data_IF_652161082794
#
_entry.id   IF_652161082794
#
_cell.length_a   1.000
_cell.length_b   1.000
_cell.length_c   1.000
_cell.angle_alpha   90.00
_cell.angle_beta   90.00
_cell.angle_gamma   90.00
#
_symmetry.space_group_name_H-M   'P 1'
#
loop_
_entity.id
_entity.type
_entity.pdbx_description
1 polymer ?
#
# COMPACT_ATOMS: atom_id res chain seq x y z
N UNK A 1 -11.51 -23.31 -62.95
CA UNK A 1 -11.94 -24.36 -62.31
C UNK A 1 -10.33 -25.14 -61.50
N UNK A 2 -9.35 -24.77 -61.94
CA UNK A 2 -7.97 -24.69 -60.78
C UNK A 2 -7.59 -24.10 -59.92
N UNK A 3 -8.36 -22.51 -59.70
CA UNK A 3 -7.72 -21.87 -58.89
C UNK A 3 -8.89 -21.80 -57.46
N UNK A 4 -10.10 -22.55 -57.73
CA UNK A 4 -10.93 -22.95 -56.78
C UNK A 4 -10.41 -24.06 -55.99
N UNK A 5 -9.73 -25.27 -56.42
CA UNK A 5 -9.35 -26.40 -56.17
C UNK A 5 -7.86 -25.92 -55.04
N UNK A 6 -7.21 -24.72 -55.71
CA UNK A 6 -5.71 -24.24 -54.82
C UNK A 6 -6.15 -23.49 -53.89
N UNK A 7 -7.36 -22.76 -53.65
CA UNK A 7 -7.93 -22.31 -52.73
C UNK A 7 -8.68 -23.28 -51.61
N UNK A 8 -9.38 -24.36 -51.75
CA UNK A 8 -9.79 -25.63 -51.29
C UNK A 8 -8.79 -26.11 -50.37
N UNK A 9 -7.03 -26.40 -50.84
CA UNK A 9 -6.52 -26.92 -50.11
C UNK A 9 -5.73 -26.29 -49.56
N UNK A 10 -5.56 -24.61 -49.77
CA UNK A 10 -4.89 -23.84 -48.90
C UNK A 10 -5.28 -23.79 -47.71
N UNK A 11 -7.32 -23.56 -47.78
CA UNK A 11 -8.03 -23.70 -46.67
C UNK A 11 -8.03 -24.51 -45.61
N UNK A 12 -7.94 -25.94 -46.49
CA UNK A 12 -7.37 -26.82 -45.28
C UNK A 12 -6.33 -27.18 -44.49
N UNK A 13 -4.87 -26.72 -45.00
CA UNK A 13 -4.26 -26.73 -44.71
C UNK A 13 -3.83 -25.36 -43.44
N UNK A 14 -4.50 -24.45 -43.74
CA UNK A 14 -4.54 -23.61 -42.37
C UNK A 14 -5.37 -23.77 -41.22
N UNK A 15 -6.82 -24.80 -41.52
CA UNK A 15 -7.64 -25.19 -40.63
C UNK A 15 -6.42 -26.47 -39.77
N UNK A 16 -6.15 -27.15 -40.31
CA UNK A 16 -5.12 -28.50 -39.82
C UNK A 16 -4.44 -28.28 -38.63
N UNK A 17 -3.27 -26.49 -38.87
CA UNK A 17 -2.67 -25.59 -38.73
C UNK A 17 -2.40 -25.17 -36.97
N UNK A 18 -4.00 -24.76 -37.25
CA UNK A 18 -4.86 -24.11 -36.29
C UNK A 18 -5.38 -25.46 -35.52
N UNK A 19 -5.71 -26.56 -35.96
CA UNK A 19 -6.16 -27.60 -34.84
C UNK A 19 -5.18 -27.52 -34.27
N UNK A 20 -3.74 -28.13 -34.76
CA UNK A 20 -2.86 -28.79 -34.07
C UNK A 20 -2.42 -27.68 -32.98
N UNK A 21 -2.23 -26.30 -33.21
CA UNK A 21 -1.54 -25.25 -31.92
C UNK A 21 -3.13 -25.37 -31.53
N UNK A 22 -4.04 -25.03 -31.46
CA UNK A 22 -4.99 -25.28 -29.93
C UNK A 22 -5.23 -25.83 -29.74
N UNK A 23 -5.06 -27.59 -29.65
CA UNK A 23 -4.82 -28.51 -28.95
C UNK A 23 -3.66 -28.54 -28.09
N UNK A 24 -2.23 -27.98 -28.42
CA UNK A 24 -1.51 -27.61 -27.68
C UNK A 24 -1.18 -26.26 -26.96
N UNK A 25 -1.78 -25.42 -27.33
CA UNK A 25 -2.48 -23.95 -26.29
C UNK A 25 -3.22 -24.50 -25.59
N UNK A 26 -4.65 -25.28 -25.82
CA UNK A 26 -4.79 -25.60 -24.26
C UNK A 26 -4.70 -26.48 -23.25
N UNK A 27 -3.44 -26.99 -23.17
CA UNK A 27 -2.96 -28.11 -22.49
C UNK A 27 -1.79 -27.28 -21.44
N UNK A 28 -0.84 -26.44 -22.51
CA UNK A 28 0.03 -25.42 -21.79
C UNK A 28 -0.90 -24.50 -20.95
N UNK A 29 -0.01 -24.40 -19.22
CA UNK A 29 -0.07 -23.41 -18.63
C UNK A 29 0.81 -22.60 -18.29
N UNK A 30 1.80 -23.09 -18.65
CA UNK A 30 3.06 -21.67 -18.85
C UNK A 30 2.84 -20.45 -19.89
N UNK A 31 2.62 -19.05 -19.30
CA UNK A 31 2.52 -18.28 -20.47
C UNK A 31 4.00 -17.96 -20.75
N UNK A 32 4.96 -17.88 -20.68
CA UNK A 32 6.14 -18.09 -21.40
C UNK A 32 6.39 -19.15 -22.65
N UNK A 33 6.09 -20.51 -22.73
CA UNK A 33 5.70 -21.10 -23.11
C UNK A 33 4.63 -20.94 -24.48
N UNK A 34 3.47 -20.77 -23.83
CA UNK A 34 2.18 -20.15 -24.60
C UNK A 34 2.81 -19.18 -25.45
N UNK A 35 3.66 -18.00 -25.25
CA UNK A 35 4.04 -17.04 -26.34
C UNK A 35 4.98 -17.41 -27.33
N UNK A 36 5.65 -18.63 -27.02
CA UNK A 36 6.52 -19.32 -27.99
C UNK A 36 5.54 -19.99 -29.08
N UNK A 37 4.44 -20.73 -28.45
CA UNK A 37 3.62 -21.64 -29.17
C UNK A 37 2.73 -20.48 -30.13
N UNK A 38 2.35 -19.40 -29.63
CA UNK A 38 1.67 -18.24 -30.61
C UNK A 38 2.80 -17.82 -31.56
N UNK A 39 4.22 -17.89 -31.04
CA UNK A 39 5.35 -17.08 -32.57
C UNK A 39 5.41 -18.29 -33.26
N UNK A 40 5.68 -19.87 -32.85
CA UNK A 40 5.61 -20.67 -33.73
C UNK A 40 4.07 -21.22 -34.93
N UNK A 41 3.06 -20.72 -33.94
CA UNK A 41 1.32 -21.03 -35.13
C UNK A 41 1.50 -19.56 -35.87
N UNK A 42 2.19 -18.51 -35.51
CA UNK A 42 2.12 -17.54 -36.56
C UNK A 42 2.73 -17.67 -37.79
N UNK A 43 4.45 -18.14 -37.07
CA UNK A 43 4.87 -18.35 -38.40
C UNK A 43 4.70 -19.59 -39.55
N UNK A 44 4.31 -20.88 -38.63
CA UNK A 44 3.72 -21.82 -39.29
C UNK A 44 2.37 -21.34 -40.42
N UNK A 45 1.64 -20.95 -39.95
CA UNK A 45 0.04 -20.15 -40.60
C UNK A 45 0.93 -19.71 -41.74
N UNK A 46 2.08 -18.53 -41.86
CA UNK A 46 2.37 -17.68 -42.75
C UNK A 46 3.46 -18.36 -43.82
N UNK A 47 3.67 -19.06 -42.91
CA UNK A 47 5.40 -19.64 -43.43
C UNK A 47 6.54 -19.14 -43.88
N UNK A 48 6.44 -18.20 -42.46
CA UNK A 48 7.82 -17.40 -42.33
C UNK A 48 8.98 -18.27 -41.88
N UNK A 49 10.53 -17.82 -41.59
CA UNK A 49 11.04 -18.89 -41.40
C UNK A 49 11.72 -18.17 -39.99
N UNK A 50 11.31 -17.05 -39.92
CA UNK A 50 11.61 -16.69 -37.98
C UNK A 50 9.77 -16.05 -37.38
N UNK A 51 9.94 -16.08 -36.24
CA UNK A 51 8.97 -15.34 -35.68
C UNK A 51 9.48 -14.40 -34.48
N UNK A 52 9.33 -13.81 -33.85
CA UNK A 52 9.70 -12.77 -32.65
C UNK A 52 8.69 -11.96 -32.06
N UNK A 53 8.22 -11.94 -30.51
CA UNK A 53 7.55 -11.16 -29.86
C UNK A 53 8.24 -10.16 -29.18
N UNK A 54 8.17 -8.92 -29.79
CA UNK A 54 8.27 -7.89 -29.06
C UNK A 54 7.48 -6.97 -28.16
N UNK A 55 7.99 -6.65 -26.69
CA UNK A 55 7.21 -5.81 -26.08
C UNK A 55 7.78 -4.84 -25.60
N UNK A 56 7.24 -3.70 -25.04
CA UNK A 56 7.65 -2.68 -24.87
C UNK A 56 7.91 -2.54 -23.26
N UNK A 57 8.99 -2.43 -22.56
CA UNK A 57 9.34 -2.06 -20.91
C UNK A 57 9.47 -0.90 -21.18
N UNK A 58 7.91 -0.27 -20.66
CA UNK A 58 7.54 0.98 -20.01
C UNK A 58 8.78 1.69 -18.87
N UNK A 59 9.53 0.52 -18.11
CA UNK A 59 10.70 1.56 -17.62
C UNK A 59 11.63 2.53 -17.97
N UNK A 60 12.01 1.45 -19.18
CA UNK A 60 13.48 2.13 -19.88
C UNK A 60 12.88 2.76 -21.39
N UNK A 61 11.64 2.70 -21.42
CA UNK A 61 11.43 3.13 -23.26
C UNK A 61 12.02 2.28 -23.86
N UNK A 62 11.88 1.00 -23.83
CA UNK A 62 12.93 0.19 -25.27
C UNK A 62 11.67 -0.97 -25.34
N UNK A 63 12.25 -0.96 -26.55
CA UNK A 63 11.17 -2.70 -26.99
C UNK A 63 12.57 -3.89 -26.57
N UNK A 64 11.96 -4.72 -26.42
CA UNK A 64 12.57 -5.70 -26.06
C UNK A 64 11.55 -7.36 -26.09
N UNK A 65 13.30 -7.96 -26.86
CA UNK A 65 12.21 -9.44 -27.24
C UNK A 65 11.85 -10.59 -26.26
N UNK A 66 10.79 -10.99 -26.34
CA UNK A 66 10.13 -11.85 -25.47
C UNK A 66 10.41 -13.24 -25.84
N UNK A 67 10.15 -13.54 -27.36
CA UNK A 67 10.45 -14.67 -27.94
C UNK A 67 11.34 -14.29 -28.95
N UNK A 68 12.17 -15.16 -29.72
CA UNK A 68 12.92 -14.83 -30.54
C UNK A 68 13.18 -15.79 -31.06
N UNK A 69 13.42 -16.47 -31.89
CA UNK A 69 13.75 -17.88 -32.90
C UNK A 69 15.41 -17.37 -33.44
N UNK A 70 16.08 -18.69 -32.79
CA UNK A 70 17.25 -18.33 -33.23
C UNK A 70 18.25 -16.95 -32.50
N UNK A 71 17.85 -16.50 -31.89
CA UNK A 71 19.07 -15.34 -31.08
C UNK A 71 18.41 -14.87 -29.52
N UNK A 72 19.45 -14.45 -28.82
CA UNK A 72 19.14 -14.31 -27.48
C UNK A 72 18.48 -12.76 -27.72
N UNK A 73 18.19 -12.40 -26.49
CA UNK A 73 17.34 -11.27 -25.94
C UNK A 73 17.85 -10.09 -26.43
N UNK A 74 17.02 -8.96 -27.48
CA UNK A 74 17.53 -8.15 -28.03
C UNK A 74 16.73 -6.89 -27.43
N UNK A 75 17.37 -5.92 -27.52
CA UNK A 75 16.51 -4.63 -26.88
C UNK A 75 17.02 -3.93 -27.99
N UNK A 76 15.85 -2.54 -27.97
CA UNK A 76 15.92 -1.21 -29.22
C UNK A 76 15.05 -0.17 -28.45
N UNK A 77 15.53 0.77 -28.95
CA UNK A 77 14.67 2.36 -28.45
C UNK A 77 13.49 2.36 -28.91
N UNK A 78 12.34 2.64 -28.35
CA UNK A 78 11.17 3.10 -28.59
C UNK A 78 11.04 3.71 -30.48
N UNK A 79 10.79 3.13 -31.16
CA UNK A 79 10.22 3.95 -32.40
C UNK A 79 11.38 3.56 -33.29
N UNK A 80 12.59 2.70 -32.82
CA UNK A 80 13.74 2.32 -33.62
C UNK A 80 13.69 0.72 -34.70
N UNK A 81 13.28 0.71 -35.80
CA UNK A 81 13.52 -0.41 -36.90
C UNK A 81 11.93 -0.39 -37.30
N UNK A 82 12.01 -1.40 -38.10
CA UNK A 82 10.76 -1.72 -38.38
C UNK A 82 9.65 -1.94 -37.36
N UNK A 83 10.28 -2.95 -36.49
CA UNK A 83 9.39 -3.21 -35.35
C UNK A 83 9.11 -1.98 -34.29
N UNK A 84 9.94 -0.64 -33.91
CA UNK A 84 9.46 0.36 -33.54
C UNK A 84 8.51 1.52 -34.22
N UNK A 85 8.43 1.34 -35.34
CA UNK A 85 7.84 1.91 -36.54
C UNK A 85 6.34 1.57 -36.18
N UNK A 86 6.25 0.14 -36.18
CA UNK A 86 5.11 -0.43 -36.01
C UNK A 86 4.43 -0.70 -34.65
N UNK A 87 4.94 0.10 -33.26
CA UNK A 87 4.42 0.09 -32.47
C UNK A 87 4.19 1.54 -31.90
N UNK A 88 4.92 2.40 -32.83
CA UNK A 88 4.79 4.19 -32.43
C UNK A 88 3.66 4.52 -33.40
N UNK A 89 3.82 4.26 -34.58
CA UNK A 89 3.07 4.21 -35.23
C UNK A 89 0.91 3.69 -35.37
N UNK A 90 1.10 2.52 -33.99
CA UNK A 90 0.38 1.57 -33.88
C UNK A 90 -0.71 0.80 -35.81
N UNK A 91 0.56 0.51 -36.71
CA UNK A 91 0.12 -0.25 -38.26
C UNK A 91 1.16 -1.08 -38.42
N UNK A 92 0.50 -2.01 -39.30
CA UNK A 92 1.25 -3.21 -39.44
C UNK A 92 2.06 -1.95 -40.85
N UNK A 93 3.13 -3.29 -40.79
CA UNK A 93 4.40 -2.81 -41.70
C UNK A 93 4.43 -3.93 -42.65
N UNK A 94 5.07 -3.71 -43.71
CA UNK A 94 4.78 -4.96 -44.61
C UNK A 94 6.39 -4.31 -45.63
N UNK A 95 7.37 -5.45 -45.72
CA UNK A 95 8.51 -4.56 -46.20
C UNK A 95 9.35 -6.09 -47.09
N UNK A 96 9.11 -5.87 -48.08
CA UNK A 96 9.39 -7.27 -49.03
C UNK A 96 11.08 -7.44 -49.52
N UNK A 97 11.10 -6.23 -48.93
CA UNK A 97 12.66 -5.72 -49.76
C UNK A 97 13.23 -4.60 -48.61
N UNK A 98 14.20 -5.42 -47.17
CA UNK A 98 14.62 -4.76 -46.33
C UNK A 98 15.84 -3.96 -47.03
N UNK A 99 16.60 -4.32 -48.06
CA UNK A 99 17.96 -3.58 -48.55
C UNK A 99 17.19 -2.10 -49.25
N UNK A 100 16.25 -1.95 -49.09
CA UNK A 100 15.42 -0.57 -49.61
C UNK A 100 14.46 0.62 -48.65
N UNK A 101 14.41 0.03 -47.41
CA UNK A 101 14.13 0.54 -46.62
C UNK A 101 15.14 1.13 -45.20
N UNK A 102 14.47 2.43 -45.09
CA UNK A 102 15.82 2.95 -44.09
C UNK A 102 15.48 3.03 -42.96
N UNK A 103 14.37 1.90 -42.94
CA UNK A 103 13.91 1.56 -40.70
C UNK A 103 14.64 0.44 -40.88
N UNK A 104 14.95 0.10 -41.97
CA UNK A 104 15.67 -1.78 -41.46
C UNK A 104 17.16 -1.51 -40.37
N UNK A 105 17.11 -2.22 -39.69
CA UNK A 105 18.45 -2.22 -38.44
C UNK A 105 19.52 -3.55 -39.18
N UNK A 106 20.20 -2.96 -39.71
CA UNK A 106 21.16 -3.95 -40.48
C UNK A 106 22.43 -4.43 -39.41
N UNK A 107 22.31 -3.72 -37.89
CA UNK A 107 23.37 -3.82 -37.16
C UNK A 107 22.45 -5.56 -36.55
N UNK A 108 20.86 -5.79 -36.34
CA UNK A 108 20.54 -6.79 -35.73
C UNK A 108 21.27 -8.18 -36.78
N UNK A 109 21.12 -8.41 -37.81
CA UNK A 109 21.44 -9.24 -38.68
C UNK A 109 22.84 -9.51 -38.58
N UNK A 110 24.04 -8.52 -38.29
CA UNK A 110 25.39 -8.37 -38.26
C UNK A 110 25.82 -9.73 -37.02
N UNK A 111 25.10 -8.85 -35.95
CA UNK A 111 25.30 -9.70 -34.87
C UNK A 111 24.90 -10.86 -34.83
N UNK A 112 24.01 -11.46 -35.22
CA UNK A 112 22.84 -12.78 -35.38
C UNK A 112 23.21 -13.35 -36.36
N UNK A 113 24.17 -13.26 -37.51
CA UNK A 113 24.73 -13.55 -38.65
C UNK A 113 23.27 -13.92 -39.42
N UNK A 114 22.49 -13.64 -39.19
CA UNK A 114 21.24 -13.87 -40.39
C UNK A 114 20.58 -12.74 -40.97
N UNK A 115 19.76 -13.43 -42.52
CA UNK A 115 20.07 -12.46 -43.16
C UNK A 115 18.54 -12.31 -43.55
N UNK A 116 17.77 -10.85 -42.98
CA UNK A 116 16.61 -10.63 -43.53
C UNK A 116 16.42 -9.74 -44.57
N UNK A 117 15.57 -10.41 -45.61
CA UNK A 117 15.30 -10.01 -46.93
C UNK A 117 13.42 -9.36 -47.16
N UNK A 118 12.56 -9.81 -45.99
CA UNK A 118 11.40 -9.47 -45.83
C UNK A 118 10.86 -9.37 -44.18
N UNK A 119 10.38 -8.27 -43.97
CA UNK A 119 9.77 -8.37 -42.87
C UNK A 119 8.14 -8.18 -42.84
N UNK A 120 7.28 -8.84 -41.87
CA UNK A 120 6.15 -8.69 -41.35
C UNK A 120 5.74 -8.37 -40.25
N UNK A 121 5.36 -6.90 -39.54
CA UNK A 121 5.05 -6.70 -38.22
C UNK A 121 4.00 -5.97 -38.16
N UNK A 122 2.99 -6.55 -37.21
CA UNK A 122 1.89 -6.32 -36.61
C UNK A 122 2.04 -5.71 -34.87
N UNK A 123 1.09 -4.54 -34.73
CA UNK A 123 1.25 -4.23 -33.47
C UNK A 123 0.33 -5.66 -32.51
N UNK A 124 1.03 -5.48 -31.28
CA UNK A 124 0.05 -6.10 -30.18
C UNK A 124 -0.95 -5.18 -29.07
N UNK A 125 -1.85 -5.34 -29.08
CA UNK A 125 -2.72 -4.23 -28.37
C UNK A 125 -4.01 -4.84 -27.52
N UNK A 126 -3.64 -3.97 -26.60
CA UNK A 126 -4.34 -5.12 -25.62
C UNK A 126 -5.16 -3.52 -24.72
N UNK A 127 -6.26 -3.77 -24.20
CA UNK A 127 -7.31 -2.66 -23.46
C UNK A 127 -6.70 -1.19 -24.09
N UNK A 128 -7.05 -1.26 -25.78
CA UNK A 128 -6.65 0.36 -26.33
C UNK A 128 -5.08 0.85 -26.39
N UNK A 129 -4.18 -0.29 -26.22
CA UNK A 129 -2.68 0.24 -26.19
C UNK A 129 -2.06 -0.80 -26.53
N UNK A 130 -0.84 0.20 -27.40
CA UNK A 130 0.07 -1.13 -27.90
C UNK A 130 1.03 -1.49 -26.84
N UNK A 131 1.10 -2.37 -26.86
CA UNK A 131 2.04 -3.28 -25.59
C UNK A 131 3.43 -4.11 -25.99
N UNK A 132 3.23 -3.88 -27.64
CA UNK A 132 4.04 -4.51 -28.77
C UNK A 132 3.98 -4.84 -30.25
N UNK A 133 4.92 -5.48 -30.35
CA UNK A 133 4.64 -6.26 -31.61
C UNK A 133 4.70 -7.70 -32.19
N UNK A 134 4.18 -8.33 -32.77
CA UNK A 134 4.50 -9.68 -33.53
C UNK A 134 5.25 -9.24 -34.83
N UNK A 135 6.04 -10.14 -34.68
CA UNK A 135 7.17 -10.26 -36.25
C UNK A 135 7.22 -11.27 -36.97
N UNK A 136 7.65 -11.63 -38.18
CA UNK A 136 7.92 -11.99 -38.77
C UNK A 136 8.58 -11.77 -39.68
N UNK A 137 9.88 -13.04 -40.42
CA UNK A 137 10.85 -12.66 -41.12
C UNK A 137 10.99 -14.22 -42.18
N UNK A 138 11.31 -13.35 -43.20
CA UNK A 138 11.69 -13.97 -44.31
C UNK A 138 10.37 -15.67 -44.48
N UNK A 139 10.04 -15.02 -45.78
CA UNK A 139 8.38 -15.54 -46.34
C UNK A 139 9.06 -15.50 -47.61
N UNK A 140 9.38 -17.40 -48.46
CA UNK A 140 9.40 -17.00 -50.26
C UNK A 140 8.31 -16.51 -50.55
N UNK A 141 8.98 -15.40 -51.61
CA UNK A 141 8.22 -15.50 -52.55
C UNK A 141 7.29 -13.55 -51.56
N UNK A 142 7.51 -13.10 -50.42
CA UNK A 142 7.64 -11.62 -50.01
C UNK A 142 6.46 -11.69 -48.91
N UNK A 143 6.00 -11.08 -48.25
CA UNK A 143 4.14 -11.20 -47.77
C UNK A 143 3.19 -10.58 -48.39
N UNK A 144 2.01 -10.88 -47.96
CA UNK A 144 1.01 -10.66 -48.82
C UNK A 144 -0.14 -10.26 -47.69
N UNK A 145 -0.88 -8.84 -48.27
CA UNK A 145 -1.94 -8.58 -47.38
C UNK A 145 -2.91 -9.62 -46.47
N UNK A 146 -2.85 -11.15 -46.79
CA UNK A 146 -3.43 -11.78 -46.59
C UNK A 146 -2.51 -12.47 -45.24
N UNK A 147 -1.56 -12.81 -45.49
CA UNK A 147 -0.50 -13.13 -44.45
C UNK A 147 -1.03 -12.10 -42.93
N UNK A 148 -0.65 -10.56 -43.62
CA UNK A 148 -1.38 -9.43 -42.56
C UNK A 148 -1.82 -9.54 -41.84
N UNK A 149 -3.19 -9.87 -42.08
CA UNK A 149 -4.22 -10.43 -41.77
C UNK A 149 -4.38 -11.74 -40.86
N UNK A 150 -3.69 -12.87 -41.57
CA UNK A 150 -3.57 -14.19 -40.53
C UNK A 150 -2.71 -13.56 -39.34
N UNK A 151 -1.77 -12.80 -39.62
CA UNK A 151 -0.85 -12.30 -38.49
C UNK A 151 -2.10 -11.38 -37.34
N UNK A 152 -2.38 -10.45 -37.89
CA UNK A 152 -3.47 -9.88 -36.68
C UNK A 152 -4.08 -10.47 -36.15
N UNK A 153 -4.45 -12.08 -36.14
CA UNK A 153 -5.44 -12.64 -35.88
C UNK A 153 -4.42 -13.24 -34.28
N UNK A 154 -3.58 -13.93 -34.45
CA UNK A 154 -2.41 -14.25 -34.00
C UNK A 154 -2.23 -13.03 -32.95
N UNK A 155 -1.23 -12.11 -33.24
CA UNK A 155 -1.00 -11.21 -32.90
C UNK A 155 -2.22 -11.00 -31.48
N UNK A 156 -3.84 -10.53 -31.85
CA UNK A 156 -4.67 -10.29 -31.10
C UNK A 156 -4.84 -11.45 -30.30
N UNK A 157 -4.80 -12.35 -30.12
CA UNK A 157 -4.83 -13.74 -29.08
C UNK A 157 -3.23 -13.63 -28.36
N UNK A 158 -2.26 -13.06 -28.63
CA UNK A 158 -0.68 -13.11 -28.14
C UNK A 158 -0.97 -11.98 -27.44
N UNK A 159 -1.62 -10.73 -27.70
CA UNK A 159 -1.83 -9.61 -26.97
C UNK A 159 -2.76 -9.91 -25.09
N UNK A 160 -3.80 -10.88 -26.10
CA UNK A 160 -4.89 -10.85 -24.96
C UNK A 160 -4.05 -11.70 -23.61
N UNK A 161 -3.28 -13.14 -24.65
CA UNK A 161 -2.56 -13.55 -22.89
C UNK A 161 -1.38 -13.00 -22.37
N UNK A 162 -0.79 -12.14 -22.74
CA UNK A 162 0.30 -11.01 -22.51
C UNK A 162 -0.47 -10.68 -21.73
N UNK A 163 -1.20 -9.88 -21.99
CA UNK A 163 -2.37 -8.86 -21.01
C UNK A 163 -3.13 -9.51 -19.36
N UNK A 164 -3.50 -10.87 -19.96
CA UNK A 164 -3.81 -11.54 -18.63
C UNK A 164 -3.27 -11.93 -17.74
N UNK A 165 -1.63 -12.32 -18.51
CA UNK A 165 -0.71 -12.64 -17.50
C UNK A 165 -0.11 -11.95 -16.77
N UNK A 166 0.02 -10.63 -17.31
CA UNK A 166 0.25 -9.13 -16.55
C UNK A 166 -0.49 -8.81 -15.27
N UNK A 167 -1.80 -8.74 -15.75
CA UNK A 167 -3.08 -8.87 -14.55
C UNK A 167 -2.87 -10.06 -13.77
N UNK A 168 -2.75 -10.98 -14.24
CA UNK A 168 -2.31 -11.79 -12.85
C UNK A 168 -1.36 -11.90 -11.76
N UNK A 169 -0.15 -11.43 -12.50
CA UNK A 169 1.18 -11.02 -11.66
C UNK A 169 0.74 -9.96 -10.64
N UNK A 170 -0.06 -8.60 -11.57
CA UNK A 170 0.00 -7.60 -10.71
C UNK A 170 -1.01 -8.43 -9.36
N UNK A 171 -2.22 -9.10 -9.59
CA UNK A 171 -3.40 -9.03 -8.59
C UNK A 171 -2.30 -10.08 -7.20
N UNK A 172 -1.78 -10.85 -8.16
CA UNK A 172 -0.98 -11.82 -7.14
C UNK A 172 -0.26 -11.02 -6.37
N UNK A 173 0.68 -10.12 -6.59
CA UNK A 173 1.66 -9.12 -5.65
C UNK A 173 0.70 -8.32 -4.87
N UNK A 174 -0.16 -7.71 -5.14
CA UNK A 174 -1.40 -7.11 -4.34
C UNK A 174 -1.85 -8.11 -3.17
N UNK A 175 -2.12 -9.26 -3.62
CA UNK A 175 -2.92 -10.51 -2.33
C UNK A 175 -1.50 -10.62 -1.28
N UNK A 176 -0.33 -10.42 -2.06
CA UNK A 176 0.37 -11.35 -1.13
C UNK A 176 1.19 -9.82 -0.33
N UNK A 177 0.83 -8.48 -0.65
CA UNK A 177 1.53 -7.67 0.09
C UNK A 177 -0.15 -6.86 0.66
N UNK A 178 -1.13 -7.32 0.54
CA UNK A 178 -2.14 -7.63 1.47
C UNK A 178 -2.31 -8.41 3.07
N UNK A 179 -1.69 -9.55 2.42
CA UNK A 179 -1.51 -10.45 3.52
C UNK A 179 0.01 -10.17 4.67
N UNK A 180 0.96 -9.46 4.06
CA UNK A 180 1.81 -9.32 5.22
C UNK A 180 1.69 -7.59 5.87
N UNK A 181 0.36 -6.98 5.06
CA UNK A 181 -0.09 -5.99 6.12
C UNK A 181 -0.97 -6.89 7.30
N UNK A 182 -1.76 -7.33 7.19
CA UNK A 182 -2.91 -8.19 7.78
C UNK A 182 -1.73 -8.82 9.15
N UNK A 183 -0.74 -9.90 8.21
CA UNK A 183 0.12 -10.10 10.00
C UNK A 183 0.63 -8.70 10.48
N UNK A 184 1.16 -8.08 9.94
CA UNK A 184 1.57 -6.97 10.93
C UNK A 184 0.70 -6.28 11.46
N UNK A 185 -0.47 -6.27 11.11
CA UNK A 185 -1.60 -5.49 11.76
C UNK A 185 -2.01 -6.48 12.95
N UNK A 186 -1.82 -7.80 12.81
CA UNK A 186 -2.26 -8.95 13.70
C UNK A 186 -1.25 -8.39 14.88
N UNK A 187 0.91 -8.55 14.54
CA UNK A 187 1.31 -8.19 15.27
C UNK A 187 1.34 -7.10 16.31
N UNK A 188 1.24 -5.58 15.28
CA UNK A 188 0.71 -4.68 16.34
C UNK A 188 -0.59 -4.49 17.25
N UNK A 189 -1.38 -5.06 16.94
CA UNK A 189 -2.67 -4.96 17.85
C UNK A 189 -2.19 -5.95 19.36
N UNK A 190 -1.27 -7.02 19.24
CA UNK A 190 -0.26 -7.80 20.26
C UNK A 190 0.03 -7.02 21.06
N UNK A 191 0.47 -5.52 20.58
CA UNK A 191 1.38 -4.59 21.12
C UNK A 191 0.48 -3.61 22.09
N UNK A 192 -0.64 -3.78 21.65
CA UNK A 192 -2.03 -2.95 22.48
C UNK A 192 -2.63 -3.86 23.49
N UNK A 193 -2.76 -3.10 24.64
CA UNK A 193 -3.57 -3.42 25.60
C UNK A 193 -4.94 -4.79 25.05
N UNK A 194 -5.40 -5.43 25.52
CA UNK A 194 -6.27 -6.27 24.67
C UNK A 194 -7.05 -7.55 25.85
N UNK A 195 -6.57 -7.22 27.46
CA UNK A 195 -7.04 -8.04 28.10
C UNK A 195 -7.12 -6.88 29.74
N UNK A 196 -8.10 -5.97 29.37
CA UNK A 196 -8.27 -4.75 31.08
C UNK A 196 -8.06 -5.98 32.62
N UNK A 197 -7.44 -5.74 33.34
CA UNK A 197 -7.39 -6.42 34.69
C UNK A 197 -8.06 -5.37 35.23
N UNK A 198 -8.60 -5.47 36.17
CA UNK A 198 -9.44 -4.76 37.32
C UNK A 198 -8.37 -4.05 38.23
N UNK A 199 -8.23 -2.95 38.57
CA UNK A 199 -7.38 -2.37 39.03
C UNK A 199 -7.79 -1.45 40.60
N UNK A 200 -7.68 -1.24 41.54
CA UNK A 200 -7.90 -1.31 42.63
C UNK A 200 -8.11 0.16 42.39
N UNK A 201 -9.46 0.91 42.75
CA UNK A 201 -9.51 2.07 42.64
C UNK A 201 -9.66 2.75 41.72
N UNK A 202 -9.92 2.39 40.24
CA UNK A 202 -9.39 2.88 38.89
C UNK A 202 -10.44 2.44 38.39
N UNK A 203 -11.15 2.49 37.47
CA UNK A 203 -12.09 1.81 35.77
C UNK A 203 -11.35 2.57 35.13
N UNK A 204 -11.04 2.16 34.11
CA UNK A 204 -10.66 2.73 32.79
C UNK A 204 -10.88 1.78 31.74
N UNK A 205 -10.42 2.36 30.20
CA UNK A 205 -10.63 1.75 29.08
C UNK A 205 -10.03 2.63 28.25
N UNK A 206 -9.74 2.13 27.04
CA UNK A 206 -9.29 2.49 25.65
C UNK A 206 -9.62 1.73 24.65
N UNK A 207 -9.60 2.79 23.52
CA UNK A 207 -9.58 1.57 22.35
C UNK A 207 -8.81 2.57 21.15
N UNK A 208 -8.23 2.00 20.17
CA UNK A 208 -7.46 2.23 18.62
C UNK A 208 -8.01 2.04 18.18
N UNK A 209 -8.00 2.63 16.70
CA UNK A 209 -9.23 2.33 15.08
C UNK A 209 -7.79 2.63 14.27
N UNK A 210 -7.35 1.81 13.85
CA UNK A 210 -6.55 2.51 12.70
C UNK A 210 -7.52 2.68 11.52
N UNK A 211 -6.53 4.04 10.62
CA UNK A 211 -7.00 4.43 9.16
C UNK A 211 -6.82 2.95 8.49
N UNK A 212 -5.49 2.98 8.68
CA UNK A 212 -5.40 2.18 7.51
C UNK A 212 -5.21 0.31 8.07
N UNK A 213 -4.23 -0.34 7.20
CA UNK A 213 -3.90 -2.04 8.26
C UNK A 213 -3.40 -1.99 9.53
N UNK A 214 -1.96 -0.57 9.43
CA UNK A 214 -1.23 -0.49 10.79
C UNK A 214 -1.50 1.16 10.69
N UNK A 215 -1.19 1.22 12.29
CA UNK A 215 -1.68 2.64 12.70
C UNK A 215 -0.29 3.28 13.28
N UNK A 216 -0.28 4.34 13.06
CA UNK A 216 0.79 5.47 14.07
C UNK A 216 0.48 5.50 15.84
N UNK A 217 -0.97 5.21 15.92
CA UNK A 217 -1.30 6.21 17.25
C UNK A 217 -1.14 4.73 17.98
N UNK A 218 -0.31 5.06 19.58
CA UNK A 218 -0.25 4.00 20.49
C UNK A 218 -1.19 4.38 21.79
N UNK A 219 -1.48 3.81 22.53
CA UNK A 219 -1.98 3.64 23.85
C UNK A 219 -1.45 2.48 24.98
N UNK A 220 -1.61 2.92 26.25
CA UNK A 220 -1.38 1.78 27.09
C UNK A 220 -1.76 1.89 28.34
N UNK A 221 -1.55 0.92 29.26
CA UNK A 221 -2.04 1.09 30.71
C UNK A 221 -0.95 -0.23 31.64
N UNK A 222 -0.70 0.50 32.52
CA UNK A 222 0.49 -0.07 32.98
C UNK A 222 0.63 0.19 34.98
N UNK A 223 0.07 -1.20 35.38
CA UNK A 223 0.38 -1.60 36.53
C UNK A 223 1.84 -1.36 36.96
N UNK A 224 2.45 -0.52 37.97
CA UNK A 224 3.81 0.18 37.96
C UNK A 224 3.70 -0.18 39.71
N UNK A 225 5.30 -0.90 40.07
CA UNK A 225 5.41 -0.32 41.45
C UNK A 225 5.21 0.12 42.34
N UNK A 226 4.96 -0.25 43.31
CA UNK A 226 4.56 0.98 44.65
C UNK A 226 3.01 1.59 44.37
N UNK A 227 1.89 0.43 44.02
CA UNK A 227 0.60 0.77 43.41
C UNK A 227 0.15 1.97 42.85
N UNK A 228 1.24 2.26 41.79
CA UNK A 228 0.89 3.41 40.72
C UNK A 228 0.15 3.06 39.83
N UNK A 229 -0.38 3.92 39.08
CA UNK A 229 -1.05 3.38 37.84
C UNK A 229 -0.73 4.10 36.88
N UNK A 230 -0.30 3.82 35.77
CA UNK A 230 0.31 4.71 34.13
C UNK A 230 -0.51 4.67 33.10
N UNK A 231 -1.15 5.41 32.77
CA UNK A 231 -1.83 5.34 31.18
C UNK A 231 -1.01 6.55 30.02
N UNK A 232 -0.83 5.83 29.22
CA UNK A 232 0.12 6.86 27.87
C UNK A 232 -1.32 6.62 26.35
N UNK A 233 -1.00 7.68 26.15
CA UNK A 233 -1.34 7.96 24.91
C UNK A 233 -0.29 8.13 23.66
N UNK A 234 0.30 8.30 22.55
CA UNK A 234 0.66 8.81 21.79
C UNK A 234 0.56 8.97 19.96
N UNK A 235 0.49 9.44 19.22
CA UNK A 235 0.79 9.92 17.63
C UNK A 235 1.79 9.44 16.88
N UNK A 236 2.13 8.85 16.31
CA UNK A 236 3.13 8.48 15.51
C UNK A 236 3.03 10.11 14.10
N UNK A 237 3.72 10.56 13.84
CA UNK A 237 4.20 11.30 13.10
C UNK A 237 3.70 10.22 11.49
N UNK A 238 3.19 10.74 10.42
CA UNK A 238 3.09 9.99 9.19
C UNK A 238 2.06 8.93 9.36
N UNK A 239 2.12 8.12 8.33
CA UNK A 239 0.69 6.87 8.24
C UNK A 239 1.65 5.46 7.88
N UNK A 240 1.07 4.14 7.96
CA UNK A 240 1.13 3.26 7.46
C UNK A 240 2.74 2.44 8.20
N UNK A 241 3.77 1.51 7.84
CA UNK A 241 4.28 1.34 8.48
C UNK A 241 5.09 1.69 8.77
N UNK A 242 5.94 2.50 8.22
CA UNK A 242 7.06 3.16 9.12
C UNK A 242 6.47 3.78 10.31
N UNK A 243 5.25 4.64 10.89
CA UNK A 243 4.42 4.78 11.57
C UNK A 243 4.45 3.75 12.90
N UNK A 244 4.17 2.74 12.39
CA UNK A 244 3.42 1.63 13.17
C UNK A 244 5.01 0.95 13.75
N UNK A 245 6.52 0.72 12.92
CA UNK A 245 7.37 0.38 13.46
C UNK A 245 8.25 1.26 14.29
N UNK A 246 7.93 2.63 14.50
CA UNK A 246 8.47 3.40 15.13
C UNK A 246 7.52 3.53 16.87
N UNK A 247 6.17 3.40 16.75
CA UNK A 247 5.34 3.28 17.24
C UNK A 247 5.96 1.77 18.28
N UNK A 248 6.16 0.93 17.61
CA UNK A 248 6.65 -0.74 18.69
C UNK A 248 7.72 -0.25 19.13
N UNK A 249 8.80 0.39 18.78
CA UNK A 249 9.88 0.98 19.33
C UNK A 249 9.57 1.89 20.68
N UNK A 250 8.57 2.54 20.63
CA UNK A 250 8.38 3.86 21.55
C UNK A 250 7.69 2.66 22.79
N UNK A 251 6.55 2.26 22.12
CA UNK A 251 5.77 1.28 23.39
C UNK A 251 6.88 0.47 24.08
N UNK A 252 7.42 -0.31 23.33
CA UNK A 252 8.72 -1.17 24.06
C UNK A 252 9.44 -0.57 25.30
N UNK A 253 10.04 0.45 24.78
CA UNK A 253 11.02 1.53 25.43
C UNK A 253 10.18 2.05 26.65
N UNK A 254 8.96 2.81 26.27
CA UNK A 254 8.64 3.36 27.14
C UNK A 254 7.87 2.40 28.65
N UNK A 255 7.00 1.29 27.93
CA UNK A 255 6.97 0.23 29.09
C UNK A 255 8.08 -0.08 29.54
N UNK A 256 9.25 -0.37 29.08
CA UNK A 256 10.85 -0.75 29.80
C UNK A 256 11.05 0.41 31.19
N UNK A 257 10.79 1.44 30.75
CA UNK A 257 11.40 2.35 31.57
C UNK A 257 10.49 3.02 32.40
N UNK A 258 9.45 2.76 32.32
CA UNK A 258 8.20 2.99 33.56
C UNK A 258 8.19 2.03 34.46
N UNK A 259 8.25 0.65 34.11
CA UNK A 259 8.30 -0.56 35.08
C UNK A 259 9.64 -0.71 35.71
N UNK A 260 10.99 0.38 35.52
CA UNK A 260 12.04 0.51 36.40
C UNK A 260 11.66 1.44 37.57
N UNK A 261 11.54 2.84 36.41
CA UNK A 261 11.52 4.23 37.25
C UNK A 261 10.40 5.13 36.79
N UNK A 262 9.38 4.69 37.18
CA UNK A 262 8.16 5.40 36.67
C UNK A 262 8.25 7.01 37.26
N UNK A 263 8.50 7.46 38.40
CA UNK A 263 8.95 8.82 38.89
C UNK A 263 10.35 9.58 38.87
N UNK A 264 10.77 10.80 38.57
CA UNK A 264 9.60 11.28 38.12
C UNK A 264 9.67 11.07 36.20
N UNK A 265 8.33 11.53 36.04
CA UNK A 265 7.86 10.85 34.37
C UNK A 265 8.78 11.93 32.84
N UNK A 266 9.61 13.17 34.09
CA UNK A 266 10.13 13.72 33.43
C UNK A 266 10.97 13.45 32.80
N UNK A 267 11.87 12.27 33.82
CA UNK A 267 13.23 11.79 33.25
C UNK A 267 12.97 10.56 32.24
N UNK A 268 12.22 10.06 32.79
CA UNK A 268 11.25 8.81 31.66
C UNK A 268 11.23 9.31 29.75
N UNK A 269 10.98 10.83 29.95
CA UNK A 269 10.44 11.30 28.62
C UNK A 269 12.04 11.56 27.96
N UNK A 270 12.50 12.36 28.75
CA UNK A 270 13.77 13.16 28.66
C UNK A 270 14.85 12.26 27.75
N UNK A 271 14.77 10.47 28.54
CA UNK A 271 15.36 9.42 28.03
C UNK A 271 14.94 8.80 26.56
N UNK A 272 14.01 8.57 27.11
CA UNK A 272 12.94 8.37 25.86
C UNK A 272 13.07 9.19 24.20
N UNK A 273 13.04 10.45 24.56
CA UNK A 273 13.67 11.65 23.24
C UNK A 273 14.99 11.63 22.70
N UNK A 274 15.68 11.29 23.59
CA UNK A 274 17.37 11.02 23.34
C UNK A 274 17.63 10.00 22.71
N UNK A 275 16.74 8.57 22.90
CA UNK A 275 16.60 7.08 22.31
C UNK A 275 16.12 7.20 20.98
N UNK A 276 14.78 7.87 21.19
CA UNK A 276 14.09 7.69 19.71
C UNK A 276 14.83 8.48 18.65
N UNK A 277 15.56 9.49 19.17
CA UNK A 277 16.01 10.44 18.15
C UNK A 277 17.34 10.28 17.54
N UNK A 278 17.90 9.37 18.47
CA UNK A 278 19.09 8.71 17.88
C UNK A 278 18.51 7.61 16.89
N UNK A 279 17.78 6.65 17.02
CA UNK A 279 17.25 5.70 16.41
C UNK A 279 16.51 6.00 15.08
N UNK A 280 15.64 7.11 14.87
CA UNK A 280 14.41 7.46 14.05
C UNK A 280 15.11 8.19 12.53
N UNK A 281 14.85 8.66 11.79
CA UNK A 281 15.17 9.08 10.64
C UNK A 281 14.38 11.05 11.15
N UNK A 282 15.17 11.73 10.93
CA UNK A 282 14.75 13.38 11.44
C UNK A 282 13.16 13.61 10.66
N UNK A 283 12.66 12.74 10.28
CA UNK A 283 11.42 13.25 9.03
C UNK A 283 10.63 12.69 10.60
N UNK A 284 10.66 12.25 11.35
CA UNK A 284 9.65 11.02 12.15
C UNK A 284 9.37 12.18 13.87
N UNK A 285 8.54 12.15 14.19
CA UNK A 285 8.21 12.79 15.46
C UNK A 285 6.80 12.12 16.20
N UNK A 286 6.63 11.91 17.66
CA UNK A 286 5.56 11.74 18.28
C UNK A 286 5.13 12.85 19.08
N UNK A 287 3.88 12.95 19.12
CA UNK A 287 3.10 13.57 20.22
C UNK A 287 2.85 12.17 21.37
N UNK A 288 3.25 12.38 22.51
CA UNK A 288 3.28 12.17 23.66
C UNK A 288 2.84 12.28 25.10
N UNK A 289 1.43 11.65 25.16
CA UNK A 289 0.88 12.28 26.70
C UNK A 289 0.95 10.87 27.55
N UNK A 290 1.95 10.71 28.72
CA UNK A 290 2.49 9.92 29.48
C UNK A 290 2.30 10.39 30.78
N UNK A 291 1.07 9.61 31.78
CA UNK A 291 0.97 10.32 32.75
C UNK A 291 0.64 8.71 33.76
N UNK A 292 0.88 9.30 35.34
CA UNK A 292 1.04 8.03 36.47
C UNK A 292 0.16 8.71 37.69
N UNK A 293 -0.83 8.07 37.90
CA UNK A 293 -1.55 8.11 39.04
C UNK A 293 -0.80 6.98 40.32
N UNK A 294 -0.88 8.51 41.86
CA UNK A 294 -0.66 8.64 42.52
C UNK A 294 -1.27 6.45 43.27
N UNK A 295 -0.48 6.23 44.41
CA UNK A 295 -1.20 4.98 45.15
C UNK A 295 -2.77 4.82 45.79
N UNK A 296 -2.67 6.51 46.39
CA UNK A 296 -4.05 6.76 46.73
C UNK A 296 -5.12 7.43 45.91
N UNK A 297 -4.44 7.87 44.36
CA UNK A 297 -5.48 7.79 43.59
C UNK A 297 -5.53 9.49 43.45
N UNK A 298 -5.24 10.21 44.53
CA UNK A 298 -5.16 11.71 44.66
C UNK A 298 -4.53 12.62 43.66
N UNK A 299 -3.21 12.34 43.37
CA UNK A 299 -2.24 12.84 42.54
C UNK A 299 -2.13 12.60 40.62
N UNK A 300 -2.27 13.05 40.14
CA UNK A 300 -1.79 12.42 38.41
C UNK A 300 -0.41 13.46 38.49
N UNK A 301 0.13 12.59 37.89
CA UNK A 301 2.01 13.51 37.69
C UNK A 301 1.86 12.83 36.33
N UNK A 302 2.16 14.25 35.33
CA UNK A 302 2.10 13.71 33.66
C UNK A 302 3.35 14.09 33.12
N UNK A 303 3.39 14.10 31.96
CA UNK A 303 4.25 15.06 30.86
C UNK A 303 3.38 14.97 29.17
N UNK A 304 3.34 16.24 29.17
CA UNK A 304 2.52 16.56 27.85
C UNK A 304 3.60 16.71 26.68
N UNK A 305 4.60 15.68 25.74
CA UNK A 305 5.05 15.94 24.73
C UNK A 305 4.45 16.26 23.39
N UNK A 306 3.31 17.79 23.52
CA UNK A 306 2.78 17.74 21.93
C UNK A 306 2.06 17.58 21.49
N UNK A 307 1.31 16.69 22.69
CA UNK A 307 0.18 15.82 22.54
C UNK A 307 -1.43 16.84 22.67
N UNK A 308 -2.35 16.60 22.15
CA UNK A 308 -3.85 17.38 22.66
C UNK A 308 -3.89 16.84 24.27
N UNK A 309 -3.92 18.48 24.86
CA UNK A 309 -3.94 18.48 26.14
C UNK A 309 -5.37 17.31 26.58
N UNK A 310 -5.17 16.24 27.71
CA UNK A 310 -6.17 15.61 28.14
C UNK A 310 -7.13 16.71 28.77
N UNK A 311 -8.90 16.20 28.62
CA UNK A 311 -9.92 16.88 29.27
C UNK A 311 -9.63 15.68 30.17
N UNK A 312 -9.98 16.89 31.90
CA UNK A 312 -10.59 16.08 33.20
C UNK A 312 -11.97 16.61 33.20
N UNK A 313 -12.78 15.62 33.46
CA UNK A 313 -14.29 15.85 33.72
C UNK A 313 -14.16 15.93 35.10
N UNK A 314 -14.81 17.10 35.88
CA UNK A 314 -14.42 17.00 37.66
C UNK A 314 -16.25 16.44 38.01
N UNK A 315 -15.83 15.50 39.09
CA UNK A 315 -17.42 14.91 39.52
C UNK A 315 -18.22 15.60 40.11
N UNK A 316 -17.45 16.53 41.08
CA UNK A 316 -18.22 17.34 42.06
C UNK A 316 -18.58 18.69 41.84
N UNK A 317 -18.62 19.08 39.78
CA UNK A 317 -18.98 20.13 39.19
C UNK A 317 -20.13 20.01 38.20
N UNK A 318 -20.75 20.68 38.21
CA UNK A 318 -22.20 20.68 36.98
C UNK A 318 -21.91 20.26 35.54
N UNK A 319 -20.67 19.44 35.42
CA UNK A 319 -20.00 19.35 34.42
C UNK A 319 -18.31 20.05 33.93
N UNK A 320 -17.99 20.85 34.88
CA UNK A 320 -16.88 21.25 34.70
C UNK A 320 -16.08 20.52 34.14
N UNK A 321 -15.45 21.01 32.97
CA UNK A 321 -14.14 20.18 32.19
C UNK A 321 -12.93 20.97 31.99
N UNK A 322 -11.90 20.58 33.24
CA UNK A 322 -10.44 21.27 33.08
C UNK A 322 -9.65 20.32 32.21
N UNK A 323 -8.82 21.36 31.59
CA UNK A 323 -7.78 20.58 30.80
C UNK A 323 -6.13 20.38 31.13
N UNK A 324 -5.61 19.53 30.93
CA UNK A 324 -3.73 19.42 31.54
C UNK A 324 -3.48 20.78 30.48
N UNK A 325 -2.33 21.57 31.68
CA UNK A 325 -1.60 22.60 30.83
C UNK A 325 -0.11 21.79 29.62
N UNK A 326 -0.25 22.94 28.67
CA UNK A 326 0.13 22.36 27.21
C UNK A 326 1.58 21.90 27.83
N UNK A 327 2.32 20.81 27.46
CA UNK A 327 3.36 20.54 27.36
C UNK A 327 4.68 21.56 26.73
N UNK A 328 5.59 20.34 26.24
CA UNK A 328 6.67 20.84 25.26
C UNK A 328 6.37 19.99 23.81
N UNK A 329 7.85 20.40 22.91
CA UNK A 329 7.71 19.97 22.06
C UNK A 329 7.37 18.22 21.42
N UNK A 330 6.87 17.73 20.74
CA UNK A 330 6.83 16.31 20.86
C UNK A 330 8.10 15.51 20.48
N UNK A 331 8.38 14.32 21.11
CA UNK A 331 9.47 13.23 21.02
C UNK A 331 9.92 13.55 19.73
N UNK A 332 11.64 13.56 19.53
CA UNK A 332 12.27 13.53 18.55
C UNK A 332 12.57 14.66 17.68
N UNK A 333 11.77 15.70 18.15
CA UNK A 333 12.20 16.75 17.39
C UNK A 333 12.98 17.67 17.70
N UNK A 334 13.45 17.32 18.62
CA UNK A 334 14.62 17.90 19.15
C UNK A 334 15.57 17.17 20.38
N UNK A 335 16.59 16.35 19.77
CA UNK A 335 17.77 15.79 21.22
C UNK A 335 17.78 16.76 22.50
N UNK A 336 18.07 18.11 22.55
CA UNK A 336 17.78 18.40 23.48
C UNK A 336 16.50 18.98 24.39
N UNK A 337 15.79 18.50 23.85
CA UNK A 337 14.53 19.15 24.47
C UNK A 337 14.32 18.44 25.83
N UNK A 338 14.18 19.19 26.79
CA UNK A 338 13.89 18.78 28.20
C UNK A 338 12.15 18.69 28.89
N UNK A 339 12.12 17.96 28.82
CA UNK A 339 10.17 17.79 29.84
C UNK A 339 10.20 18.01 31.14
N UNK A 340 9.42 18.20 31.78
CA UNK A 340 8.57 19.10 33.02
C UNK A 340 8.08 18.30 33.10
N UNK A 341 7.60 17.60 34.95
CA UNK A 341 6.47 16.92 35.04
C UNK A 341 5.15 18.26 35.57
N UNK A 342 3.95 17.90 34.90
CA UNK A 342 2.94 18.56 35.20
C UNK A 342 2.08 17.78 36.79
N UNK A 343 1.65 18.32 37.40
CA UNK A 343 0.65 17.81 38.28
C UNK A 343 -0.51 18.17 38.51
N UNK A 344 -1.72 17.28 38.87
CA UNK A 344 -3.03 17.38 38.89
C UNK A 344 -3.79 16.81 40.07
N UNK A 345 -4.42 17.38 40.64
CA UNK A 345 -5.13 17.03 42.07
C UNK A 345 -6.47 16.17 41.63
N UNK A 346 -6.55 14.68 42.14
CA UNK A 346 -7.69 14.09 41.43
C UNK A 346 -8.65 13.63 42.52
N UNK A 347 -10.27 13.73 42.49
CA UNK A 347 -11.34 13.52 43.38
C UNK A 347 -11.99 12.25 42.79
N UNK A 348 -12.42 11.45 43.58
CA UNK A 348 -12.91 10.22 43.67
C UNK A 348 -14.13 10.95 42.57
N UNK A 349 -14.50 10.13 41.47
CA UNK A 349 -15.19 10.07 40.30
C UNK A 349 -14.76 11.24 38.85
N UNK A 350 -13.86 11.61 39.22
CA UNK A 350 -12.99 12.42 38.28
C UNK A 350 -12.81 11.82 37.10
N UNK A 351 -13.04 12.05 36.09
CA UNK A 351 -12.70 11.04 34.92
C UNK A 351 -12.07 12.26 34.15
N UNK A 352 -10.60 11.06 33.54
CA UNK A 352 -9.77 11.74 32.54
C UNK A 352 -10.44 11.03 31.68
N UNK A 353 -9.79 11.83 30.19
CA UNK A 353 -10.09 11.66 28.88
C UNK A 353 -8.57 12.10 28.07
N UNK A 354 -7.91 10.92 27.44
CA UNK A 354 -7.16 11.44 26.29
C UNK A 354 -7.44 11.20 24.61
N UNK A 355 -7.13 11.73 23.73
CA UNK A 355 -7.82 11.25 22.44
C UNK A 355 -6.68 11.81 21.69
N UNK A 356 -6.30 11.25 20.29
CA UNK A 356 -5.82 11.63 19.60
C UNK A 356 -6.75 12.13 18.18
N UNK A 357 -5.97 13.06 17.28
CA UNK A 357 -6.38 14.45 16.68
C UNK A 357 -7.35 13.66 15.45
N UNK A 358 -7.15 12.15 15.33
CA UNK A 358 -8.36 11.69 14.27
C UNK A 358 -9.79 11.97 15.05
N UNK A 359 -10.07 11.85 16.35
CA UNK A 359 -11.24 12.08 16.68
C UNK A 359 -11.64 13.21 16.98
N UNK A 360 -10.87 14.45 16.99
CA UNK A 360 -11.45 15.95 16.93
C UNK A 360 -11.83 16.44 15.59
N UNK A 361 -10.39 15.67 14.98
CA UNK A 361 -10.08 16.34 13.33
C UNK A 361 -11.42 15.52 12.04
N UNK A 362 -12.36 14.58 12.44
CA UNK A 362 -13.63 14.00 11.40
C UNK A 362 -14.19 15.07 11.16
N UNK A 363 -13.90 15.09 9.52
CA UNK A 363 -15.17 15.80 8.42
C UNK A 363 -16.33 14.43 8.56
N UNK A 364 -17.28 15.66 8.63
CA UNK A 364 -18.89 15.41 7.83
C UNK A 364 -18.27 15.39 5.87
N UNK A 365 -19.80 14.82 5.69
CA UNK A 365 -20.28 15.19 4.19
C UNK A 365 -20.45 16.59 3.46
N UNK A 366 -20.18 17.33 4.83
CA UNK A 366 -20.42 18.81 3.99
C UNK A 366 -18.81 19.62 4.23
N UNK A 367 -18.00 19.12 5.04
CA UNK A 367 -16.84 19.00 5.03
C UNK A 367 -16.34 20.12 6.62
N UNK A 368 -17.44 20.09 7.31
CA UNK A 368 -17.38 20.82 8.66
C UNK A 368 -16.36 19.32 9.54
N UNK A 369 -16.23 20.31 10.76
CA UNK A 369 -14.96 19.12 11.64
C UNK A 369 -15.83 18.80 13.02
N UNK A 370 -15.48 17.68 13.45
CA UNK A 370 -16.37 17.38 14.75
C UNK A 370 -15.90 18.60 15.66
N UNK A 371 -14.87 18.27 15.96
CA UNK A 371 -14.43 19.62 16.83
C UNK A 371 -14.29 19.28 18.52
N UNK A 372 -13.37 19.57 19.64
CA UNK A 372 -13.43 19.00 20.84
C UNK A 372 -14.74 19.44 21.77
N UNK A 373 -15.75 20.54 21.21
CA UNK A 373 -16.92 20.66 21.91
C UNK A 373 -17.93 19.34 22.00
N UNK A 374 -18.09 19.12 20.89
CA UNK A 374 -18.55 18.09 20.77
C UNK A 374 -18.41 16.36 21.29
N UNK A 375 -16.97 16.54 21.45
CA UNK A 375 -16.41 15.56 22.56
C UNK A 375 -17.06 15.82 24.25
N UNK A 376 -16.69 17.32 24.33
CA UNK A 376 -17.29 17.62 25.72
C UNK A 376 -18.73 16.90 26.55
N UNK A 377 -19.34 17.29 24.80
CA UNK A 377 -20.81 17.32 25.00
C UNK A 377 -21.40 16.05 25.34
N UNK A 378 -20.43 15.14 24.66
CA UNK A 378 -20.74 13.75 24.84
C UNK A 378 -20.59 13.00 26.02
N UNK A 379 -19.36 13.66 26.65
CA UNK A 379 -18.46 13.18 27.76
C UNK A 379 -19.61 13.90 29.11
N UNK A 380 -19.98 14.67 29.16
CA UNK A 380 -20.91 15.42 29.58
C UNK A 380 -22.58 14.75 30.03
N UNK A 381 -22.91 13.96 28.86
CA UNK A 381 -24.48 13.15 28.48
C UNK A 381 -23.67 11.72 28.88
N UNK A 382 -22.83 11.47 29.17
CA UNK A 382 -22.26 10.11 29.35
C UNK A 382 -21.69 9.86 30.69
N UNK A 383 -21.73 10.66 31.90
CA UNK A 383 -20.56 10.79 32.99
C UNK A 383 -20.80 10.47 33.67
N UNK A 384 -22.06 9.19 34.04
CA UNK A 384 -22.70 8.76 35.00
C UNK A 384 -22.58 7.11 34.61
N UNK A 385 -22.00 6.65 33.14
CA UNK A 385 -22.16 5.64 32.74
C UNK A 385 -20.35 4.87 32.49
N UNK A 386 -20.66 3.45 32.78
CA UNK A 386 -19.03 2.97 32.96
C UNK A 386 -18.04 3.76 32.06
N UNK A 387 -16.95 3.43 32.06
CA UNK A 387 -16.33 3.61 31.57
C UNK A 387 -15.98 3.54 30.17
N UNK A 388 -16.11 2.03 29.53
CA UNK A 388 -16.41 1.54 28.20
C UNK A 388 -17.57 2.20 27.31
N UNK A 389 -17.91 2.18 28.28
CA UNK A 389 -19.58 2.66 27.85
C UNK A 389 -19.80 4.32 27.54
N UNK A 390 -18.85 4.91 27.87
CA UNK A 390 -18.52 5.97 27.76
C UNK A 390 -17.72 6.54 26.15
N UNK A 391 -16.09 6.08 26.12
CA UNK A 391 -15.74 5.74 24.98
C UNK A 391 -15.97 5.12 23.75
N UNK A 392 -17.43 4.08 24.05
CA UNK A 392 -17.87 3.64 22.82
C UNK A 392 -19.65 4.73 22.64
N UNK A 393 -20.17 5.40 23.20
CA UNK A 393 -20.51 6.24 23.03
C UNK A 393 -19.95 7.71 22.44
N UNK A 394 -18.60 8.25 22.40
CA UNK A 394 -18.21 8.99 22.11
C UNK A 394 -17.83 8.92 20.61
N UNK A 395 -17.31 7.09 20.44
CA UNK A 395 -16.76 6.64 19.36
C UNK A 395 -18.39 6.55 18.14
N UNK A 396 -19.05 6.21 18.41
CA UNK A 396 -20.80 5.88 17.97
C UNK A 396 -21.13 7.03 17.29
N UNK A 397 -20.95 8.52 18.15
CA UNK A 397 -20.91 9.97 17.98
C UNK A 397 -20.68 10.55 16.70
N UNK A 398 -18.93 9.98 16.75
CA UNK A 398 -18.24 10.60 15.65
C UNK A 398 -18.44 9.35 14.51
N UNK A 399 -18.89 8.20 14.68
CA UNK A 399 -19.31 7.62 13.68
C UNK A 399 -20.60 8.06 12.64
N UNK A 400 -21.20 8.31 13.31
CA UNK A 400 -22.69 9.24 13.27
C UNK A 400 -22.45 10.40 12.53
N UNK A 401 -21.92 11.17 12.83
CA UNK A 401 -21.27 12.27 11.94
C UNK A 401 -20.79 12.52 11.26
N UNK A 402 -19.24 11.74 10.78
CA UNK A 402 -18.54 11.19 10.01
C UNK A 402 -19.66 10.46 8.40
N UNK A 403 -20.86 10.11 8.87
CA UNK A 403 -22.24 9.45 7.77
C UNK A 403 -21.29 8.79 6.61
N UNK A 404 -20.26 7.83 6.45
CA UNK A 404 -20.04 7.23 5.41
C UNK A 404 -18.68 8.33 4.74
N UNK A 405 -17.84 9.44 5.17
CA UNK A 405 -17.00 9.67 5.13
C UNK A 405 -15.66 8.57 5.34
N UNK A 406 -14.55 8.15 4.57
CA UNK A 406 -14.23 7.42 5.35
C UNK A 406 -12.85 8.10 6.08
N UNK A 407 -12.44 7.63 7.37
CA UNK A 407 -11.78 7.60 8.26
C UNK A 407 -10.50 7.87 7.35
N UNK A 408 -10.11 9.44 7.94
CA UNK A 408 -8.46 10.12 7.53
C UNK A 408 -7.80 9.61 8.50
N UNK A 409 -7.60 9.66 9.92
CA UNK A 409 -6.75 9.46 10.63
C UNK A 409 -6.81 8.65 11.43
N UNK A 410 -6.15 7.59 12.60
CA UNK A 410 -5.29 6.68 13.38
C UNK A 410 -6.84 7.27 14.63
N UNK A 411 -7.71 6.69 15.14
CA UNK A 411 -9.08 7.48 16.24
C UNK A 411 -8.93 6.63 17.38
N UNK A 412 -7.58 7.33 18.41
CA UNK A 412 -7.62 6.77 19.83
C UNK A 412 -7.93 7.51 20.82
N UNK A 413 -9.04 6.79 22.10
CA UNK A 413 -9.15 6.96 22.89
C UNK A 413 -8.70 6.27 24.38
N UNK A 414 -8.86 6.99 24.99
CA UNK A 414 -8.30 6.71 26.70
C UNK A 414 -8.95 7.45 27.62
N UNK A 415 -9.75 6.86 28.05
CA UNK A 415 -10.20 7.21 29.31
C UNK A 415 -9.89 6.42 30.76
N UNK A 416 -9.51 7.26 31.51
CA UNK A 416 -9.28 6.79 33.22
C UNK A 416 -10.21 7.68 34.63
N UNK A 417 -11.11 6.61 35.14
CA UNK A 417 -11.92 7.23 36.16
C UNK A 417 -11.54 6.78 37.94
N UNK A 418 -11.11 7.73 38.61
CA UNK A 418 -11.09 7.42 39.96
C UNK A 418 -12.25 7.41 40.86
N UNK A 419 -12.27 6.04 41.45
CA UNK A 419 -13.15 5.50 42.54
C UNK A 419 -13.17 5.80 43.87
#
# INVERSE_FOLDING_TARGET
>A
MQSTLTGSIQAEQITKVIFEYAARISKENDPSKLLVLNADLARDLVRADRASIWLVDEKSGELMTRVAHGVSEIRIPLGTGIVGSCVLTNQTIVVNDTSTDERFLHRVDNSSGYHTSSVLAVPLCAEGNVIGALQLLNKPGGFSNEDAELLRFTALYSASAINAERMRREAEAVRLMRHELDLAREVQRGLLPQDLQPVRGIEYAGVCRPARSVGGDYYDFLELPGDLFSFILGDVSGKGIPAAVLMASIQTLLRSMLMHNPLPVSNVMNELNAAIHRCSSQQFYTTLFSAVLSADRTKLTYVNAGHIPPMVLRAGSEGKIDRTTMGNLPISILPATRYADGTIDIGPGDLILCYSDGISEVFNAAGDMWEDDRIEAALRKNRDRPVEEIINAVVAAVDEYAAGVDQFDDMTLVAVRAL
#
